data_IF_799739112721
#
_entry.id   IF_799739112721
#
_cell.length_a   1.000
_cell.length_b   1.000
_cell.length_c   1.000
_cell.angle_alpha   90.00
_cell.angle_beta   90.00
_cell.angle_gamma   90.00
#
_symmetry.space_group_name_H-M   'P 1'
#
loop_
_entity.id
_entity.type
_entity.pdbx_description
1 polymer ?
#
# COMPACT_ATOMS: atom_id res chain seq x y z
N UNK A 1 28.36 -17.96 51.63
CA UNK A 1 29.41 -17.40 50.96
C UNK A 1 28.32 -17.58 49.44
N UNK A 2 27.60 -16.56 48.72
CA UNK A 2 26.91 -16.87 47.71
C UNK A 2 27.54 -16.04 46.21
N UNK A 3 27.52 -17.02 45.09
CA UNK A 3 28.36 -16.58 44.13
C UNK A 3 27.30 -15.51 42.97
N UNK A 4 28.01 -14.71 42.07
CA UNK A 4 27.61 -13.94 41.82
C UNK A 4 26.83 -13.91 39.77
N UNK A 5 26.15 -13.07 39.99
CA UNK A 5 25.61 -12.08 38.62
C UNK A 5 26.17 -12.82 37.27
N UNK A 6 25.46 -12.68 36.10
CA UNK A 6 25.86 -12.82 34.80
C UNK A 6 26.14 -14.80 34.19
N UNK A 7 25.07 -14.66 33.18
CA UNK A 7 25.30 -14.54 32.11
C UNK A 7 23.54 -15.26 30.96
N UNK A 8 22.11 -14.32 31.37
CA UNK A 8 21.26 -15.02 30.77
C UNK A 8 21.25 -14.68 29.15
N UNK A 9 21.56 -15.29 28.71
CA UNK A 9 21.55 -15.33 27.03
C UNK A 9 19.97 -14.98 26.44
N UNK A 10 20.58 -13.34 25.98
CA UNK A 10 19.79 -13.00 25.46
C UNK A 10 19.10 -13.95 24.26
N UNK A 11 17.39 -13.75 23.90
CA UNK A 11 16.95 -14.35 22.83
C UNK A 11 17.69 -14.14 21.42
N UNK A 12 18.35 -14.77 20.78
CA UNK A 12 18.68 -14.26 19.03
C UNK A 12 17.53 -14.54 18.55
N UNK A 13 16.98 -13.00 18.02
CA UNK A 13 15.99 -13.14 16.79
C UNK A 13 17.14 -14.06 15.40
N UNK A 14 16.28 -14.81 14.85
CA UNK A 14 16.35 -15.67 13.68
C UNK A 14 17.45 -14.79 12.50
N UNK A 15 18.38 -15.06 12.28
CA UNK A 15 19.16 -14.51 10.74
C UNK A 15 18.32 -14.23 10.07
N UNK A 16 18.14 -12.66 9.52
CA UNK A 16 17.50 -12.28 8.67
C UNK A 16 17.77 -12.76 7.33
N UNK A 17 16.81 -14.09 6.66
CA UNK A 17 17.14 -14.24 5.42
C UNK A 17 17.23 -13.28 4.40
N UNK A 18 17.61 -13.59 2.94
CA UNK A 18 17.80 -12.21 1.94
C UNK A 18 16.71 -12.00 1.28
N UNK A 19 15.42 -11.51 2.23
CA UNK A 19 14.41 -10.98 1.46
C UNK A 19 13.95 -9.25 2.31
N UNK A 20 15.09 -9.01 3.14
CA UNK A 20 14.69 -7.47 3.17
C UNK A 20 15.69 -6.70 1.95
N UNK A 21 14.60 -6.78 1.06
CA UNK A 21 14.96 -5.61 -0.08
C UNK A 21 14.96 -4.59 0.78
N UNK A 22 15.91 -3.92 1.12
CA UNK A 22 15.95 -2.50 1.64
C UNK A 22 15.67 -1.82 0.27
N UNK A 23 13.94 -1.17 1.12
CA UNK A 23 13.37 -0.36 0.15
C UNK A 23 14.09 1.40 0.16
N UNK A 24 14.55 1.86 -1.06
CA UNK A 24 15.19 2.94 -1.26
C UNK A 24 14.60 3.99 -0.47
N UNK A 25 13.73 3.85 -0.02
CA UNK A 25 12.41 5.05 1.15
C UNK A 25 12.37 4.96 2.50
N UNK A 26 13.05 3.92 3.02
CA UNK A 26 13.21 3.68 4.12
C UNK A 26 13.80 4.85 5.32
N UNK A 27 13.90 5.91 5.20
CA UNK A 27 14.51 6.68 5.26
C UNK A 27 13.45 7.01 7.33
N UNK A 28 14.58 6.69 7.86
CA UNK A 28 13.62 7.18 9.15
C UNK A 28 13.09 8.43 9.43
N UNK A 29 13.50 9.56 9.06
CA UNK A 29 13.32 11.02 9.35
C UNK A 29 11.88 11.45 8.43
N UNK A 30 11.47 10.99 7.40
CA UNK A 30 10.52 11.06 6.74
C UNK A 30 9.37 10.25 6.58
N UNK A 31 8.23 10.91 6.98
CA UNK A 31 6.58 9.97 6.89
C UNK A 31 6.26 9.99 5.45
N UNK A 32 7.28 9.28 5.31
CA UNK A 32 7.17 8.11 3.63
C UNK A 32 6.48 6.84 4.07
N UNK A 33 4.92 7.25 3.97
CA UNK A 33 4.02 5.88 3.48
C UNK A 33 5.16 4.49 2.61
N UNK A 34 5.65 3.45 2.80
CA UNK A 34 5.92 2.95 2.28
C UNK A 34 4.82 2.29 1.17
N UNK A 35 5.35 3.19 0.18
CA UNK A 35 4.79 2.66 -1.25
C UNK A 35 4.33 1.08 -1.19
N UNK A 36 3.50 0.94 -1.66
CA UNK A 36 2.92 -0.55 -2.19
C UNK A 36 3.74 -0.57 -3.44
N UNK A 37 4.11 -1.75 -4.23
CA UNK A 37 4.64 -1.97 -5.28
C UNK A 37 3.89 -1.47 -6.57
N UNK A 38 4.67 -0.36 -7.48
CA UNK A 38 3.99 -0.24 -8.26
C UNK A 38 2.73 1.21 -8.04
N UNK A 39 3.29 2.17 -7.26
CA UNK A 39 2.75 3.08 -7.26
C UNK A 39 3.45 3.99 -6.73
N UNK A 40 3.00 5.40 -7.06
CA UNK A 40 4.17 6.58 -7.20
C UNK A 40 3.36 7.50 -6.22
N UNK A 41 4.08 8.25 -5.73
CA UNK A 41 3.99 9.25 -4.94
C UNK A 41 2.45 9.97 -5.05
N UNK A 42 2.27 10.21 -6.04
CA UNK A 42 1.25 11.10 -6.87
C UNK A 42 0.08 9.89 -6.52
N UNK A 43 -0.02 8.72 -7.33
CA UNK A 43 -0.89 8.39 -7.13
C UNK A 43 -1.67 7.83 -5.50
N UNK A 44 -0.52 7.84 -4.91
CA UNK A 44 -0.89 8.20 -3.04
C UNK A 44 -1.32 9.12 -2.80
N UNK A 45 -1.40 10.64 -3.22
CA UNK A 45 -1.49 11.62 -2.76
C UNK A 45 -3.47 11.69 -3.68
N UNK A 46 -3.49 11.27 -4.78
CA UNK A 46 -4.51 11.23 -5.57
C UNK A 46 -5.45 9.86 -4.27
N UNK A 47 -5.07 9.15 -4.23
CA UNK A 47 -6.55 8.25 -3.47
C UNK A 47 -6.19 8.39 -2.10
N UNK A 48 -5.58 9.18 -1.06
CA UNK A 48 -5.69 10.40 -0.05
C UNK A 48 -6.73 11.08 -0.26
N UNK A 49 -6.65 11.50 -1.38
CA UNK A 49 -7.78 12.87 -1.31
C UNK A 49 -9.25 12.02 -1.93
N UNK A 50 -9.30 10.55 -3.10
CA UNK A 50 -10.31 10.16 -3.20
C UNK A 50 -10.92 9.61 -1.40
N UNK A 51 -9.99 9.25 -0.96
CA UNK A 51 -11.01 8.51 0.45
C UNK A 51 -11.22 9.68 1.32
N UNK A 52 -10.91 10.58 1.21
CA UNK A 52 -11.48 11.95 2.18
C UNK A 52 -12.83 12.22 1.27
N UNK A 53 -12.44 12.55 -0.20
CA UNK A 53 -13.62 12.94 -1.11
C UNK A 53 -14.98 11.87 -0.87
N UNK A 54 -14.74 10.28 -1.04
CA UNK A 54 -15.93 9.43 -1.04
C UNK A 54 -15.85 8.75 -0.29
N UNK A 55 -15.12 8.50 0.96
CA UNK A 55 -14.94 8.29 2.11
C UNK A 55 -14.08 6.85 1.79
N UNK A 56 -13.55 6.40 3.13
CA UNK A 56 -12.98 5.06 3.49
C UNK A 56 -13.89 3.67 2.86
N UNK A 57 -13.12 2.75 1.90
CA UNK A 57 -14.06 1.65 1.75
C UNK A 57 -15.45 2.02 0.57
N UNK A 58 -15.05 3.16 0.17
CA UNK A 58 -15.82 3.51 -1.02
C UNK A 58 -15.35 3.06 -2.84
N UNK A 59 -15.05 2.16 -2.72
CA UNK A 59 -13.98 2.03 -4.10
C UNK A 59 -14.67 2.02 -5.50
N UNK A 60 -16.06 1.70 -5.27
CA UNK A 60 -16.64 1.87 -6.65
C UNK A 60 -16.64 3.39 -6.82
N UNK A 61 -16.80 4.61 -6.16
CA UNK A 61 -16.73 5.92 -6.49
C UNK A 61 -15.19 6.29 -6.87
N UNK A 62 -14.53 5.75 -6.07
CA UNK A 62 -13.21 6.07 -6.50
C UNK A 62 -12.56 5.86 -7.58
N UNK A 63 -13.01 4.35 -8.14
CA UNK A 63 -13.28 3.94 -9.52
C UNK A 63 -13.50 4.94 -10.85
N UNK A 64 -14.98 4.73 -10.56
CA UNK A 64 -16.39 5.96 -11.34
C UNK A 64 -15.35 7.45 -11.45
N UNK A 65 -14.58 7.57 -10.07
CA UNK A 65 -14.20 9.23 -10.95
C UNK A 65 -12.38 9.03 -11.72
N UNK A 66 -12.26 7.82 -12.00
CA UNK A 66 -11.21 7.08 -12.99
C UNK A 66 -10.05 8.08 -12.65
N UNK A 67 -9.79 8.67 -11.04
CA UNK A 67 -8.27 9.83 -10.83
C UNK A 67 -7.24 8.38 -10.47
N UNK A 68 -7.28 7.05 -10.42
CA UNK A 68 -6.65 5.96 -10.59
C UNK A 68 -6.66 4.85 -11.26
N UNK A 69 -6.25 5.31 -12.60
CA UNK A 69 -6.52 4.61 -13.97
C UNK A 69 -5.60 2.89 -13.59
N UNK A 70 -6.15 1.76 -13.34
CA UNK A 70 -5.63 0.53 -13.70
C UNK A 70 -5.47 -0.02 -12.35
N UNK A 71 -5.61 0.84 -11.11
CA UNK A 71 -5.39 0.23 -9.58
C UNK A 71 -6.45 -0.15 -9.46
N UNK A 72 -6.32 -1.39 -8.41
CA UNK A 72 -7.87 -2.34 -8.07
C UNK A 72 -7.69 -2.14 -6.95
N UNK A 73 -9.39 -2.53 -6.50
CA UNK A 73 -9.96 -2.55 -5.03
C UNK A 73 -8.51 -2.84 -4.15
N UNK A 74 -8.13 -3.73 -4.02
CA UNK A 74 -6.78 -4.65 -3.25
C UNK A 74 -6.23 -3.98 -3.05
N UNK A 75 -5.48 -3.20 -4.59
CA UNK A 75 -4.37 -2.60 -3.98
C UNK A 75 -4.64 -1.05 -3.69
N UNK A 76 -5.59 -0.56 -3.96
CA UNK A 76 -6.40 0.59 -3.09
C UNK A 76 -6.20 -0.17 -1.47
N UNK A 77 -7.00 -0.82 -1.09
CA UNK A 77 -6.64 -1.14 0.18
C UNK A 77 -5.75 -1.64 1.02
N UNK A 78 -4.95 -2.23 -0.14
CA UNK A 78 -3.40 -2.20 0.64
C UNK A 78 -2.45 -1.09 1.23
N UNK A 79 -2.61 0.23 -0.15
CA UNK A 79 -2.07 1.28 0.17
C UNK A 79 -2.65 2.10 1.25
N UNK A 80 -4.05 2.21 1.63
CA UNK A 80 -5.04 2.63 2.90
C UNK A 80 -4.17 1.95 3.92
N UNK A 81 -4.28 0.85 4.27
CA UNK A 81 -3.99 0.06 5.32
C UNK A 81 -2.26 0.78 5.61
N UNK A 82 -1.37 0.90 4.79
CA UNK A 82 0.08 1.72 4.87
C UNK A 82 -0.46 2.93 5.04
N UNK A 83 -0.70 3.76 4.63
CA UNK A 83 -1.27 5.30 5.14
C UNK A 83 -2.27 5.54 7.06
N UNK A 84 -3.14 4.45 6.69
CA UNK A 84 -2.95 4.68 8.37
C UNK A 84 -2.69 3.73 9.37
N UNK A 85 -1.08 3.02 8.96
CA UNK A 85 -0.81 2.47 9.84
C UNK A 85 -1.20 1.31 10.69
N UNK A 86 -2.04 0.86 9.62
CA UNK A 86 -3.01 -0.24 10.36
C UNK A 86 -3.87 -1.04 9.62
N UNK A 87 -3.72 -2.38 9.30
CA UNK A 87 -4.22 -3.62 8.62
C UNK A 87 -5.59 -3.65 8.68
N UNK A 88 -6.64 -3.22 9.70
CA UNK A 88 -7.91 -2.89 9.96
C UNK A 88 -7.97 -1.71 9.54
N UNK A 89 -9.76 -1.64 8.56
CA UNK A 89 -10.03 -0.56 8.19
C UNK A 89 -11.43 -0.40 8.37
N UNK A 90 -11.90 -1.59 8.99
CA UNK A 90 -13.27 -1.67 9.31
C UNK A 90 -13.82 -0.30 10.17
N UNK A 91 -13.13 0.10 10.87
CA UNK A 91 -13.75 1.33 12.07
C UNK A 91 -13.55 2.65 11.37
N UNK A 92 -12.91 2.54 9.97
CA UNK A 92 -13.67 3.89 9.12
C UNK A 92 -14.55 3.82 7.90
N UNK A 93 -14.89 2.45 7.68
CA UNK A 93 -15.88 2.45 6.86
C UNK A 93 -16.83 3.54 6.53
N UNK A 94 -16.54 4.00 5.36
CA UNK A 94 -18.02 5.09 5.06
C UNK A 94 -17.27 6.30 5.51
N UNK A 95 -16.43 6.65 6.54
CA UNK A 95 -16.18 7.59 7.03
C UNK A 95 -15.16 8.95 5.72
N UNK A 96 -15.06 10.35 6.30
CA UNK A 96 -14.39 11.02 5.39
C UNK A 96 -13.21 11.66 6.06
N UNK A 97 -12.50 10.77 6.10
CA UNK A 97 -10.99 11.04 7.31
C UNK A 97 -9.93 11.62 6.15
N UNK A 98 -8.89 11.91 6.86
CA UNK A 98 -7.51 11.61 6.11
C UNK A 98 -7.03 10.41 6.94
N UNK A 99 -6.42 9.72 5.92
CA UNK A 99 -5.64 8.48 6.84
C UNK A 99 -4.37 8.54 7.38
N UNK A 100 -3.94 9.82 6.44
CA UNK A 100 -2.73 10.19 7.28
C UNK A 100 -2.11 10.81 8.83
N UNK A 101 -3.52 11.47 9.31
CA UNK A 101 -3.89 11.65 10.59
C UNK A 101 -3.67 10.77 11.36
N UNK A 102 -4.55 9.76 10.95
CA UNK A 102 -4.17 7.96 11.61
C UNK A 102 -3.61 7.34 11.57
N UNK A 103 -2.61 7.46 10.40
CA UNK A 103 -1.28 7.20 10.41
C UNK A 103 0.03 7.39 11.25
N UNK A 104 -0.13 9.06 11.29
CA UNK A 104 0.92 9.92 12.50
C UNK A 104 0.50 9.39 14.03
N UNK A 105 -0.74 9.09 14.09
CA UNK A 105 -0.98 8.37 15.30
C UNK A 105 -1.00 7.16 15.74
N UNK A 106 -0.65 6.44 15.05
CA UNK A 106 -0.52 4.90 14.90
C UNK A 106 1.01 4.81 14.93
N UNK A 107 1.85 5.13 14.48
CA UNK A 107 3.42 5.17 14.17
C UNK A 107 3.72 5.47 16.18
N UNK A 108 2.80 6.64 16.55
CA UNK A 108 3.13 6.90 17.90
C UNK A 108 3.11 5.61 18.59
N UNK A 109 1.76 4.96 18.52
CA UNK A 109 1.32 4.02 19.21
C UNK A 109 2.56 2.70 19.39
N UNK A 110 3.40 2.70 21.01
CA UNK A 110 4.37 1.68 21.18
C UNK A 110 3.86 1.11 22.48
N UNK A 111 3.97 -0.06 22.31
CA UNK A 111 3.77 -1.01 23.88
C UNK A 111 4.07 -2.29 23.80
N UNK A 112 3.90 -3.27 24.74
CA UNK A 112 4.27 -4.86 24.89
C UNK A 112 3.46 -5.48 23.96
N UNK A 113 2.16 -5.03 24.30
CA UNK A 113 1.12 -5.48 23.71
C UNK A 113 0.15 -5.03 22.08
N UNK A 114 1.52 -4.23 21.58
CA UNK A 114 1.38 -3.78 19.75
C UNK A 114 1.78 -4.73 19.28
N UNK A 115 1.40 -5.40 18.49
CA UNK A 115 1.98 -6.44 17.41
C UNK A 115 1.96 -5.69 15.86
N UNK A 116 2.83 -5.60 15.09
CA UNK A 116 3.30 -5.27 13.78
C UNK A 116 3.29 -6.10 12.93
N UNK A 117 2.78 -6.31 11.85
CA UNK A 117 3.32 -7.01 10.79
C UNK A 117 3.22 -6.06 9.45
N UNK A 118 4.45 -6.24 8.21
CA UNK A 118 4.75 -4.94 7.55
C UNK A 118 4.64 -3.54 8.24
N UNK A 119 5.07 -3.41 9.33
CA UNK A 119 4.86 -2.14 9.84
C UNK A 119 3.70 -1.07 10.36
N UNK A 120 2.58 -1.93 10.12
CA UNK A 120 0.94 -1.93 10.25
C UNK A 120 0.66 -2.47 11.50
N UNK A 121 0.42 -1.93 12.25
CA UNK A 121 -0.38 -2.46 13.60
C UNK A 121 -1.52 -3.71 13.64
N UNK A 122 -1.16 -4.58 13.60
CA UNK A 122 -2.49 -5.82 13.50
C UNK A 122 -3.28 -6.01 14.85
N UNK A 123 -4.41 -6.51 14.77
CA UNK A 123 -5.30 -6.81 15.41
C UNK A 123 -4.49 -8.05 16.10
N UNK A 124 -4.45 -8.38 17.68
CA UNK A 124 -4.15 -9.30 17.72
C UNK A 124 -4.96 -9.69 19.06
N UNK A 125 -6.41 -9.52 19.03
CA UNK A 125 -7.31 -10.07 19.94
C UNK A 125 -8.38 -11.01 19.03
N UNK A 126 -9.96 -11.13 19.30
CA UNK A 126 -10.30 -11.74 18.68
C UNK A 126 -11.66 -10.99 17.29
N UNK A 127 -12.11 -11.52 16.20
CA UNK A 127 -13.16 -10.76 15.83
C UNK A 127 -13.82 -9.79 16.39
N UNK A 128 -14.13 -8.32 16.04
CA UNK A 128 -14.65 -7.08 17.25
C UNK A 128 -15.85 -7.76 16.41
N UNK A 129 -16.89 -7.72 17.38
CA UNK A 129 -18.54 -7.60 17.12
C UNK A 129 -18.70 -6.41 16.08
N UNK A 130 -19.94 -6.51 16.01
CA UNK A 130 -20.71 -5.54 14.92
C UNK A 130 -20.76 -3.91 15.75
N UNK A 131 -21.01 -4.39 16.95
CA UNK A 131 -21.65 -3.18 17.90
C UNK A 131 -20.11 -2.72 18.31
N UNK A 132 -19.51 -3.17 18.39
CA UNK A 132 -18.01 -2.75 18.50
C UNK A 132 -17.65 -1.98 17.32
N UNK A 133 -17.55 -2.48 16.27
CA UNK A 133 -17.38 -1.69 15.14
C UNK A 133 -17.98 -0.36 14.65
N UNK A 134 -19.81 -0.74 14.84
CA UNK A 134 -20.33 0.57 15.13
C UNK A 134 -20.10 1.80 16.24
N UNK A 135 -19.69 1.17 17.26
CA UNK A 135 -18.96 2.80 18.31
C UNK A 135 -17.86 2.72 17.58
N UNK A 136 -17.18 2.19 17.51
CA UNK A 136 -15.41 2.94 16.84
C UNK A 136 -15.91 3.35 15.66
N UNK A 137 -16.98 3.29 14.96
CA UNK A 137 -17.07 4.34 13.61
C UNK A 137 -17.67 5.95 14.58
N UNK A 138 -18.47 5.18 15.41
CA UNK A 138 -19.14 6.44 15.82
C UNK A 138 -17.98 7.44 16.29
N UNK A 139 -16.94 6.32 17.41
CA UNK A 139 -16.01 7.72 17.47
C UNK A 139 -14.90 8.02 16.86
N UNK A 140 -14.32 7.35 15.67
CA UNK A 140 -14.04 8.22 14.67
C UNK A 140 -14.49 9.28 13.92
N UNK A 141 -15.65 8.97 13.95
CA UNK A 141 -16.80 10.43 12.68
C UNK A 141 -16.70 11.31 13.80
N UNK A 142 -16.65 11.22 15.33
CA UNK A 142 -16.46 12.53 15.92
C UNK A 142 -15.25 12.98 16.04
N UNK A 143 -14.00 12.27 16.05
CA UNK A 143 -12.77 12.91 16.41
C UNK A 143 -11.94 13.58 15.18
N UNK A 144 -12.08 12.28 13.87
CA UNK A 144 -11.33 12.71 12.54
C UNK A 144 -12.18 13.05 11.57
N UNK A 145 -13.68 12.73 11.46
CA UNK A 145 -14.63 13.24 10.04
C UNK A 145 -14.37 14.91 9.49
N UNK A 146 -13.34 14.57 8.52
CA UNK A 146 -13.93 16.17 7.82
C UNK A 146 -14.81 16.68 7.56
N UNK A 147 -14.76 18.05 7.48
CA UNK A 147 -16.45 18.62 7.53
C UNK A 147 -16.79 18.58 5.97
N UNK A 148 -18.47 18.05 6.01
CA UNK A 148 -18.75 18.17 4.26
C UNK A 148 -18.28 19.81 3.30
N UNK A 149 -18.17 20.65 3.65
CA UNK A 149 -17.94 21.66 2.63
C UNK A 149 -16.25 21.33 2.44
N UNK A 150 -15.17 20.49 3.14
CA UNK A 150 -13.90 20.33 3.22
C UNK A 150 -13.66 19.09 2.30
N UNK A 151 -14.41 17.96 1.98
CA UNK A 151 -14.96 16.69 1.53
C UNK A 151 -15.44 17.53 0.15
N UNK A 152 -16.25 17.82 0.02
CA UNK A 152 -16.92 18.58 -1.33
C UNK A 152 -15.89 19.58 -1.93
N UNK A 153 -14.94 20.51 -1.70
CA UNK A 153 -14.04 20.96 -2.19
C UNK A 153 -12.81 20.41 -2.67
N UNK A 154 -12.73 19.13 -2.24
CA UNK A 154 -11.98 18.43 -2.71
C UNK A 154 -11.91 18.10 -4.44
N UNK A 155 -10.93 18.45 -5.23
CA UNK A 155 -10.48 18.16 -6.44
C UNK A 155 -9.74 17.13 -6.76
N UNK A 156 -10.21 15.81 -7.66
CA UNK A 156 -8.93 14.85 -8.01
C UNK A 156 -9.38 15.37 -9.36
N UNK A 157 -7.48 14.92 -9.82
CA UNK A 157 -7.47 14.83 -11.48
C UNK A 157 -8.36 14.03 -11.71
N UNK A 158 -8.88 14.87 -12.77
CA UNK A 158 -9.72 13.86 -13.86
C UNK A 158 -8.90 13.87 -14.99
N UNK A 159 -9.28 12.03 -15.20
CA UNK A 159 -8.42 11.31 -16.06
C UNK A 159 -8.27 12.68 -17.24
N UNK A 160 -7.02 12.71 -17.80
CA UNK A 160 -6.79 12.92 -19.50
C UNK A 160 -7.93 11.61 -20.27
N UNK A 161 -8.17 12.37 -21.33
CA UNK A 161 -9.93 11.42 -21.91
C UNK A 161 -9.28 10.21 -22.02
N UNK A 162 -10.56 9.35 -21.21
CA UNK A 162 -10.10 8.09 -21.55
C UNK A 162 -9.63 7.51 -22.88
N UNK A 163 -9.55 8.55 -24.38
CA UNK A 163 -9.24 8.04 -25.43
C UNK A 163 -7.88 8.17 -25.37
N UNK A 164 -7.19 9.14 -24.64
CA UNK A 164 -5.61 9.46 -24.52
C UNK A 164 -4.84 8.28 -23.73
N UNK A 165 -5.63 8.04 -22.52
CA UNK A 165 -5.11 6.89 -21.77
C UNK A 165 -5.34 5.57 -22.43
N UNK A 166 -6.54 4.86 -23.37
CA UNK A 166 -6.47 3.90 -24.51
C UNK A 166 -5.12 4.02 -24.81
N UNK A 167 -4.92 5.35 -25.45
CA UNK A 167 -3.92 5.20 -26.98
C UNK A 167 -2.52 5.00 -26.04
N UNK A 168 -2.20 5.24 -24.81
CA UNK A 168 -1.13 5.43 -24.12
C UNK A 168 -0.90 4.02 -23.73
N UNK A 169 -2.11 2.97 -23.37
CA UNK A 169 -2.18 1.30 -23.05
C UNK A 169 -1.46 0.74 -24.58
N UNK A 170 -2.24 1.56 -25.56
CA UNK A 170 -2.12 0.99 -26.99
C UNK A 170 -0.73 0.61 -27.72
N UNK A 171 -0.33 2.01 -27.58
CA UNK A 171 1.27 2.02 -27.28
C UNK A 171 2.29 1.30 -26.20
N UNK A 172 1.92 1.11 -24.62
CA UNK A 172 2.94 0.36 -24.23
C UNK A 172 2.97 -1.27 -24.19
N UNK A 173 1.28 -1.64 -24.98
CA UNK A 173 1.46 -3.19 -25.54
C UNK A 173 1.91 -3.52 -26.85
N UNK A 174 1.60 -2.64 -27.91
CA UNK A 174 2.81 -2.65 -28.75
C UNK A 174 4.62 -2.56 -28.07
N UNK A 175 4.91 -1.77 -27.97
CA UNK A 175 5.85 -1.95 -27.18
C UNK A 175 6.91 -2.89 -26.64
N UNK A 176 5.56 -3.49 -25.69
CA UNK A 176 5.74 -4.49 -25.18
C UNK A 176 6.56 -6.16 -26.35
N UNK A 177 5.14 -5.71 -27.14
CA UNK A 177 5.53 -6.55 -28.20
C UNK A 177 6.49 -6.69 -28.89
N UNK A 178 7.06 -5.70 -29.39
CA UNK A 178 8.29 -5.51 -30.21
C UNK A 178 9.35 -6.22 -29.09
N UNK A 179 9.70 -5.72 -27.74
CA UNK A 179 10.48 -6.64 -26.79
C UNK A 179 10.46 -7.75 -26.80
N UNK A 180 9.26 -8.28 -26.34
CA UNK A 180 9.09 -9.68 -26.42
C UNK A 180 9.81 -10.31 -27.88
N UNK A 181 9.39 -9.72 -28.69
CA UNK A 181 10.12 -10.11 -30.72
C UNK A 181 11.37 -10.50 -30.23
N UNK A 182 11.82 -9.43 -29.98
CA UNK A 182 13.46 -8.92 -30.02
C UNK A 182 14.19 -10.19 -28.78
N UNK A 183 13.50 -10.27 -28.17
CA UNK A 183 13.82 -11.47 -26.76
C UNK A 183 14.09 -12.48 -27.32
N UNK A 184 12.42 -13.18 -28.01
CA UNK A 184 12.46 -14.50 -28.91
C UNK A 184 13.99 -14.60 -30.06
N UNK A 185 13.87 -13.56 -30.79
CA UNK A 185 14.99 -13.62 -31.85
C UNK A 185 16.76 -13.77 -31.47
N UNK A 186 16.72 -13.41 -30.07
CA UNK A 186 17.82 -13.50 -29.58
C UNK A 186 17.68 -14.73 -28.50
N UNK A 187 17.16 -15.19 -27.82
CA UNK A 187 16.73 -17.03 -27.73
C UNK A 187 17.10 -17.74 -29.43
N UNK A 188 15.94 -17.35 -29.83
CA UNK A 188 16.51 -18.66 -31.17
C UNK A 188 18.05 -18.61 -31.63
N UNK A 189 18.71 -17.50 -31.94
CA UNK A 189 20.13 -17.24 -32.44
C UNK A 189 21.04 -17.89 -30.99
N UNK A 190 20.63 -17.65 -29.80
CA UNK A 190 21.42 -18.72 -28.76
C UNK A 190 21.21 -20.10 -29.01
N UNK A 191 20.23 -20.80 -29.19
CA UNK A 191 19.60 -22.31 -29.57
C UNK A 191 20.36 -22.57 -30.87
N UNK A 192 20.55 -22.35 -31.76
CA UNK A 192 21.30 -22.26 -32.74
C UNK A 192 23.07 -22.23 -32.18
N UNK A 193 23.05 -21.44 -31.72
CA UNK A 193 24.86 -21.41 -31.91
C UNK A 193 24.91 -22.35 -30.80
N UNK A 194 24.14 -23.06 -29.91
CA UNK A 194 24.21 -23.57 -29.21
C UNK A 194 24.31 -25.07 -29.69
N UNK A 195 23.07 -25.52 -30.75
CA UNK A 195 23.08 -26.72 -31.98
C UNK A 195 24.38 -26.99 -32.85
N UNK A 196 24.89 -25.51 -32.94
CA UNK A 196 26.16 -25.61 -33.70
C UNK A 196 27.86 -25.92 -33.19
N UNK A 197 27.64 -25.85 -31.48
CA UNK A 197 28.73 -26.36 -30.67
C UNK A 197 28.51 -27.78 -30.40
N UNK A 198 27.49 -28.25 -30.15
CA UNK A 198 27.30 -29.56 -29.99
C UNK A 198 27.35 -30.38 -30.95
N UNK A 199 27.25 -29.88 -32.56
CA UNK A 199 28.13 -30.73 -33.39
C UNK A 199 29.33 -30.68 -33.92
N UNK A 200 30.04 -30.17 -33.16
CA UNK A 200 31.67 -30.48 -33.07
C UNK A 200 32.31 -31.02 -31.83
#
# INVERSE_FOLDING_TARGET
>A
MAPTLEDVAKPQSMPSGPRNVLRSNDSASLWNCTLSPGWSREESDILRKALMKFGIGNWAKIIDSQSLPGKTNAQMNLQLQRMLGQQSTAEFAGLHIDPLVIGEKNSKIQGSNIKRKNNCIVNTGGKPTRDEIKRRIQQNKQLYEISEEEWNNIILPKPEDPQLVLESKNEDLRRLQQELESVRAQIASLRRKQQEKDCF
#
